data_IF_523459954672
#
_entry.id   IF_523459954672
#
_cell.length_a   1.000
_cell.length_b   1.000
_cell.length_c   1.000
_cell.angle_alpha   90.00
_cell.angle_beta   90.00
_cell.angle_gamma   90.00
#
_symmetry.space_group_name_H-M   'P 1'
#
loop_
_entity.id
_entity.type
_entity.pdbx_description
1 polymer ?
#
# COMPACT_ATOMS: atom_id res chain seq x y z
N UNK A 1 6.97 1.90 -23.39
CA UNK A 1 8.13 1.25 -23.37
C UNK A 1 7.87 -0.44 -22.97
N UNK A 2 8.08 -1.13 -23.34
CA UNK A 2 7.49 -2.76 -23.25
C UNK A 2 8.94 -3.41 -23.08
N UNK A 3 8.91 -4.60 -21.64
CA UNK A 3 10.21 -5.49 -21.14
C UNK A 3 9.14 -6.58 -21.25
N UNK A 4 10.78 -7.23 -20.51
CA UNK A 4 9.86 -9.01 -20.09
C UNK A 4 10.18 -8.95 -19.19
N UNK A 5 9.50 -9.39 -17.88
CA UNK A 5 10.51 -9.73 -16.59
C UNK A 5 9.95 -11.67 -16.38
N UNK A 6 11.02 -11.71 -16.66
CA UNK A 6 10.60 -13.34 -16.75
C UNK A 6 10.00 -13.91 -17.99
N UNK A 7 9.01 -14.68 -17.41
CA UNK A 7 7.54 -15.04 -18.80
C UNK A 7 6.93 -14.03 -18.88
N UNK A 8 6.58 -12.71 -18.13
CA UNK A 8 5.63 -12.02 -18.36
C UNK A 8 6.17 -10.75 -18.50
N UNK A 9 4.98 -10.37 -19.92
CA UNK A 9 5.15 -9.32 -20.92
C UNK A 9 4.39 -7.91 -19.33
N UNK A 10 5.38 -6.97 -20.00
CA UNK A 10 5.64 -5.63 -18.61
C UNK A 10 5.15 -4.10 -19.63
N UNK A 11 4.57 -3.24 -19.46
CA UNK A 11 4.72 -2.20 -20.01
C UNK A 11 4.97 -1.49 -18.74
N UNK A 12 5.87 -0.47 -19.48
CA UNK A 12 6.51 0.36 -18.43
C UNK A 12 5.96 1.79 -18.48
N UNK A 13 5.22 2.48 -17.63
CA UNK A 13 4.49 3.37 -17.68
C UNK A 13 5.69 4.83 -17.03
N UNK A 14 5.90 5.68 -17.50
CA UNK A 14 7.70 6.54 -17.10
C UNK A 14 7.11 7.72 -17.70
N UNK A 15 5.71 8.35 -18.08
CA UNK A 15 5.43 9.78 -17.75
C UNK A 15 4.23 10.59 -16.99
N UNK A 16 4.33 11.54 -16.68
CA UNK A 16 3.06 11.56 -16.15
C UNK A 16 1.70 11.74 -16.79
N UNK A 17 1.84 12.18 -18.15
CA UNK A 17 0.93 12.08 -19.27
C UNK A 17 0.30 10.64 -19.30
N UNK A 18 0.97 9.53 -19.33
CA UNK A 18 0.93 8.04 -19.66
C UNK A 18 0.25 7.74 -18.51
N UNK A 19 0.47 8.16 -16.75
CA UNK A 19 0.19 7.70 -15.81
C UNK A 19 -0.91 8.14 -15.83
N UNK A 20 -1.69 9.37 -16.13
CA UNK A 20 -3.09 9.79 -15.86
C UNK A 20 -3.76 9.27 -16.48
N UNK A 21 -3.65 8.43 -17.86
CA UNK A 21 -4.21 7.42 -18.54
C UNK A 21 -4.22 6.41 -18.26
N UNK A 22 -3.68 5.74 -17.26
CA UNK A 22 -3.78 4.69 -16.64
C UNK A 22 -4.40 4.72 -15.03
N UNK A 23 -4.22 5.40 -14.65
CA UNK A 23 -4.35 5.83 -13.11
C UNK A 23 -5.64 6.44 -13.16
N UNK A 24 -6.36 7.08 -13.84
CA UNK A 24 -7.16 8.12 -13.77
C UNK A 24 -8.40 8.08 -14.75
N UNK A 25 -8.01 7.83 -16.09
CA UNK A 25 -8.73 8.05 -17.00
C UNK A 25 -9.42 6.93 -17.50
N UNK A 26 -8.40 5.53 -17.38
CA UNK A 26 -8.57 3.88 -17.75
C UNK A 26 -8.38 3.38 -16.66
N UNK A 27 -8.69 4.00 -15.42
CA UNK A 27 -8.25 3.25 -13.94
C UNK A 27 -8.56 2.17 -13.70
N UNK A 28 -10.07 2.20 -14.00
CA UNK A 28 -10.79 0.72 -13.79
C UNK A 28 -10.52 -0.61 -14.43
N UNK A 29 -9.94 -0.10 -15.71
CA UNK A 29 -9.56 -1.38 -16.61
C UNK A 29 -8.05 -1.73 -16.39
N UNK A 30 -7.48 -1.08 -15.09
CA UNK A 30 -5.81 -1.46 -14.96
C UNK A 30 -6.12 -1.95 -13.22
N UNK A 31 -7.22 -1.36 -12.90
CA UNK A 31 -7.42 -1.32 -10.95
C UNK A 31 -7.09 -3.21 -10.91
N UNK A 32 -7.57 -4.18 -11.80
CA UNK A 32 -7.00 -5.00 -10.81
C UNK A 32 -5.30 -5.70 -11.01
N UNK A 33 -4.97 -6.25 -10.24
CA UNK A 33 -3.89 -6.62 -9.72
C UNK A 33 -3.45 -8.24 -10.37
N UNK A 34 -1.97 -8.40 -10.64
CA UNK A 34 -1.35 -9.54 -11.62
C UNK A 34 -1.96 -10.32 -10.29
N UNK A 35 -1.97 -11.92 -10.72
CA UNK A 35 -1.85 -13.20 -9.99
C UNK A 35 -0.70 -13.20 -9.67
N UNK A 36 0.18 -13.07 -8.21
CA UNK A 36 1.13 -13.71 -7.88
C UNK A 36 1.25 -14.54 -6.82
N UNK A 37 1.83 -15.43 -7.46
CA UNK A 37 2.30 -16.59 -6.40
C UNK A 37 2.92 -16.79 -5.06
N UNK A 38 3.14 -15.56 -4.71
CA UNK A 38 3.49 -15.18 -3.37
C UNK A 38 2.54 -14.89 -2.71
N UNK A 39 1.35 -13.63 -3.34
CA UNK A 39 0.55 -13.53 -2.59
C UNK A 39 -0.67 -14.54 -2.46
N UNK A 40 -0.59 -15.55 -3.11
CA UNK A 40 -1.84 -16.83 -2.66
C UNK A 40 -1.39 -17.23 -1.20
N UNK A 41 -0.03 -17.27 -1.08
CA UNK A 41 0.50 -17.57 0.43
C UNK A 41 0.27 -16.26 1.45
N UNK A 42 0.99 -15.55 1.06
CA UNK A 42 1.25 -14.48 2.17
C UNK A 42 -0.24 -13.25 2.36
N UNK A 43 -1.16 -13.27 1.18
CA UNK A 43 -2.05 -12.75 1.08
C UNK A 43 -3.30 -13.08 1.43
N UNK A 44 -3.25 -14.17 2.30
CA UNK A 44 -4.88 -15.01 2.43
C UNK A 44 -5.79 -15.43 1.04
N UNK A 45 -4.30 -16.13 -0.20
CA UNK A 45 -5.13 -16.42 -1.35
C UNK A 45 -5.29 -15.31 -2.41
N UNK A 46 -5.09 -14.13 -2.24
CA UNK A 46 -4.94 -12.65 -2.79
C UNK A 46 -6.30 -12.40 -2.60
N UNK A 47 -6.49 -12.87 -1.13
CA UNK A 47 -7.75 -11.78 -0.43
C UNK A 47 -7.34 -10.50 0.40
N UNK A 48 -7.33 -9.16 -0.10
CA UNK A 48 -6.91 -8.14 0.72
C UNK A 48 -7.25 -7.03 0.04
N UNK A 49 -7.08 -5.71 0.68
CA UNK A 49 -6.67 -4.57 -0.19
C UNK A 49 -5.89 -4.64 -1.17
N UNK A 50 -4.57 -4.95 -0.66
CA UNK A 50 -3.36 -4.63 -1.58
C UNK A 50 -3.50 -6.04 -3.08
N UNK A 51 -3.72 -7.13 -3.02
CA UNK A 51 -3.56 -7.71 -3.92
C UNK A 51 -4.77 -8.43 -4.57
N UNK A 52 -5.89 -8.23 -4.15
CA UNK A 52 -7.46 -8.86 -4.17
C UNK A 52 -7.32 -8.26 -6.03
N UNK A 53 -7.92 -8.74 -6.59
CA UNK A 53 -8.61 -8.17 -8.11
C UNK A 53 -9.54 -7.07 -8.11
N UNK A 54 -10.11 -6.43 -9.08
CA UNK A 54 -10.78 -5.50 -8.81
C UNK A 54 -12.33 -6.01 -9.02
N UNK A 55 -13.33 -5.72 -8.37
CA UNK A 55 -14.59 -6.03 -8.09
C UNK A 55 -15.27 -5.64 -6.83
N UNK A 56 -16.33 -6.54 -6.58
CA UNK A 56 -17.29 -6.01 -5.86
C UNK A 56 -16.32 -6.31 -4.17
N UNK A 57 -15.92 -7.88 -3.98
CA UNK A 57 -14.86 -7.76 -2.67
C UNK A 57 -13.77 -6.34 -2.49
N UNK A 58 -12.88 -6.26 -3.36
CA UNK A 58 -11.84 -5.29 -3.31
C UNK A 58 -12.73 -3.37 -2.87
N UNK A 59 -14.48 -3.54 -3.70
CA UNK A 59 -14.62 -2.29 -3.97
C UNK A 59 -15.13 -2.13 -2.15
N UNK A 60 -15.82 -3.03 -1.66
CA UNK A 60 -16.35 -3.38 -0.21
C UNK A 60 -15.41 -3.17 0.77
N UNK A 61 -13.86 -4.03 0.71
CA UNK A 61 -12.56 -3.92 1.83
C UNK A 61 -12.04 -1.83 1.82
N UNK A 62 -11.99 -1.86 0.61
CA UNK A 62 -11.69 -0.70 0.29
C UNK A 62 -12.41 0.72 0.89
N UNK A 63 -13.62 0.09 0.52
CA UNK A 63 -14.59 1.01 1.74
C UNK A 63 -14.35 1.28 3.33
N UNK A 64 -14.64 -0.07 3.44
CA UNK A 64 -14.12 -0.32 5.12
C UNK A 64 -13.15 0.27 5.64
N UNK A 65 -11.96 -0.40 4.62
CA UNK A 65 -10.86 0.62 5.44
C UNK A 65 -10.80 2.39 5.49
N UNK A 66 -11.22 2.94 4.11
CA UNK A 66 -10.92 4.81 3.88
C UNK A 66 -12.22 5.00 5.29
N UNK A 67 -13.28 4.05 5.30
CA UNK A 67 -14.29 4.99 6.12
C UNK A 67 -13.79 4.37 8.08
N UNK A 68 -13.19 3.19 8.26
CA UNK A 68 -13.21 2.83 9.71
C UNK A 68 -11.69 3.13 9.95
N UNK A 69 -10.58 3.42 9.31
CA UNK A 69 -8.86 3.32 9.75
C UNK A 69 -8.32 4.53 9.27
N UNK A 70 -8.92 5.08 7.77
CA UNK A 70 -7.77 5.91 7.42
C UNK A 70 -8.88 7.40 7.24
N UNK A 71 -10.01 7.35 7.26
CA UNK A 71 -10.68 8.56 7.29
C UNK A 71 -10.29 9.66 8.28
N UNK A 72 -9.97 10.89 8.41
CA UNK A 72 -9.67 12.04 8.92
C UNK A 72 -10.06 11.41 10.51
N UNK A 73 -11.03 11.45 10.89
CA UNK A 73 -11.34 11.55 12.26
C UNK A 73 -10.83 10.31 13.18
N UNK A 74 -11.13 9.07 12.21
CA UNK A 74 -9.83 8.21 12.91
C UNK A 74 -8.37 8.35 13.35
N UNK A 75 -7.85 8.95 12.16
CA UNK A 75 -6.41 9.32 11.91
C UNK A 75 -6.09 10.26 13.23
N UNK A 76 -7.01 11.68 13.80
CA UNK A 76 -7.10 12.04 14.94
C UNK A 76 -7.25 11.17 16.08
N UNK A 77 -8.14 10.01 16.13
CA UNK A 77 -8.67 9.42 17.43
C UNK A 77 -6.88 8.87 17.81
N UNK A 78 -6.29 8.02 17.05
CA UNK A 78 -5.33 7.80 16.92
C UNK A 78 -4.05 7.91 17.10
N UNK A 79 -4.26 9.37 17.10
CA UNK A 79 -2.93 10.42 16.72
C UNK A 79 -2.34 10.35 18.50
N UNK A 80 -2.95 10.20 19.57
CA UNK A 80 -2.17 10.21 20.89
C UNK A 80 -1.26 8.92 20.71
N UNK A 81 -1.62 7.80 20.44
CA UNK A 81 -0.83 6.46 20.75
C UNK A 81 0.24 6.75 19.21
N UNK A 82 0.04 7.22 18.27
CA UNK A 82 1.28 7.52 16.81
C UNK A 82 2.32 8.94 18.11
N UNK A 83 1.98 9.37 18.62
CA UNK A 83 3.03 10.48 19.37
C UNK A 83 3.64 9.60 20.67
N UNK A 84 3.05 8.88 20.93
CA UNK A 84 3.98 7.57 22.46
C UNK A 84 4.73 6.77 21.75
N UNK A 85 4.43 6.37 20.46
CA UNK A 85 5.69 5.52 19.81
C UNK A 85 6.42 6.12 18.95
N UNK A 86 6.55 7.30 18.75
CA UNK A 86 7.36 8.22 18.36
C UNK A 86 8.47 8.72 18.94
N UNK A 87 7.80 9.64 20.36
CA UNK A 87 8.45 9.62 21.40
C UNK A 87 9.29 8.96 22.20
N UNK A 88 8.85 7.24 22.10
CA UNK A 88 10.03 6.26 22.17
C UNK A 88 10.89 6.10 21.41
N UNK A 89 10.29 6.08 20.05
CA UNK A 89 11.39 5.93 19.29
C UNK A 89 12.57 6.57 19.20
N UNK A 90 12.44 8.19 19.50
CA UNK A 90 12.88 9.24 19.78
C UNK A 90 14.27 9.06 20.99
N UNK A 91 13.82 8.70 22.00
CA UNK A 91 14.21 8.32 23.33
C UNK A 91 15.11 6.90 23.15
N UNK A 92 14.90 5.91 22.96
CA UNK A 92 16.23 5.30 22.19
C UNK A 92 16.83 5.69 21.57
N UNK A 93 16.88 6.48 20.36
CA UNK A 93 17.79 6.81 19.48
C UNK A 93 18.17 7.88 20.54
N UNK A 94 17.81 8.35 21.12
CA UNK A 94 19.25 9.66 22.46
C UNK A 94 20.10 8.42 23.10
N UNK A 95 19.35 7.07 23.90
CA UNK A 95 19.96 6.45 24.67
C UNK A 95 21.45 5.99 24.32
N UNK A 96 20.65 4.98 22.71
CA UNK A 96 21.63 4.49 22.30
C UNK A 96 22.93 5.45 21.49
N UNK A 97 22.78 6.72 20.90
CA UNK A 97 23.66 7.50 20.89
C UNK A 97 24.49 7.92 22.09
N UNK A 98 23.82 8.57 23.22
CA UNK A 98 24.89 8.32 24.29
C UNK A 98 25.98 7.16 24.62
N UNK A 99 24.86 5.98 24.55
CA UNK A 99 26.04 4.80 25.49
C UNK A 99 27.13 4.23 24.09
N UNK A 100 27.13 5.13 22.67
CA UNK A 100 28.27 4.79 21.83
C UNK A 100 28.14 3.58 20.99
N UNK A 101 26.70 2.47 21.73
CA UNK A 101 26.69 1.47 20.81
C UNK A 101 26.98 1.50 19.20
N UNK A 102 27.98 1.42 18.70
CA UNK A 102 28.18 0.89 17.29
C UNK A 102 27.25 -0.01 16.89
#
# INVERSE_FOLDING_TARGET
MSIRLGNVPTIVVSSPEAAELFLKIHDVVFASRPKLQFADYVSYGNKGLAFAPYGSFWRTVRKWCTLQLLSSSKVELFEPIRRREVESLVDRIKRAAASGQK
#
